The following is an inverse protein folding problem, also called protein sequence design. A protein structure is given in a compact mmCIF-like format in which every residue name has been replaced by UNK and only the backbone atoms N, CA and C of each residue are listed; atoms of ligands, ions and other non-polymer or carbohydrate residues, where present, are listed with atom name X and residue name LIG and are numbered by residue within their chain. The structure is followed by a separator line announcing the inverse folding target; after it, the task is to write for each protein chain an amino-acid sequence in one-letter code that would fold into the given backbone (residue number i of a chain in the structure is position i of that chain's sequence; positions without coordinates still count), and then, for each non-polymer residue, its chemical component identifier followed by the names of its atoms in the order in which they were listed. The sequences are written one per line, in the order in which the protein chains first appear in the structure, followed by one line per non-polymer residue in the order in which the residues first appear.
data_IF_672387382018
#
_entry.id   IF_672387382018
#
_cell.length_a   1.000
_cell.length_b   1.000
_cell.length_c   1.000
_cell.angle_alpha   90.00
_cell.angle_beta   90.00
_cell.angle_gamma   90.00
#
_symmetry.space_group_name_H-M   'P 1'
#
loop_
_entity.id
_entity.type
_entity.pdbx_description
1 polymer ?
#
# COMPACT_ATOMS: atom_id res chain seq x y z
N UNK A 1 0.04 11.44 5.53
CA UNK A 1 0.60 12.57 4.81
C UNK A 1 1.97 12.57 4.37
N UNK A 2 2.88 12.83 5.68
CA UNK A 2 4.61 13.45 4.75
C UNK A 2 4.68 12.50 4.20
N UNK A 3 4.76 10.98 4.44
CA UNK A 3 5.44 9.90 3.69
C UNK A 3 4.82 9.85 2.55
N UNK A 4 3.51 10.22 2.12
CA UNK A 4 3.28 9.77 0.59
C UNK A 4 3.97 10.72 -0.29
N UNK A 5 4.19 12.23 0.19
CA UNK A 5 4.97 13.22 -0.32
C UNK A 5 6.39 12.82 -0.83
N UNK A 6 6.85 12.49 -0.14
CA UNK A 6 8.36 12.32 0.02
C UNK A 6 8.68 10.86 -0.83
N UNK A 7 7.92 9.41 -0.43
CA UNK A 7 8.36 8.72 -0.85
C UNK A 7 7.92 8.28 -2.22
N UNK A 8 6.67 8.86 -2.54
CA UNK A 8 6.32 8.07 -4.11
C UNK A 8 5.92 9.12 -5.45
N UNK A 9 6.33 8.60 -6.26
CA UNK A 9 6.49 9.46 -7.53
C UNK A 9 5.26 10.02 -7.58
N UNK A 10 5.43 11.06 -8.36
CA UNK A 10 4.57 11.92 -9.10
C UNK A 10 3.13 11.43 -9.63
N UNK A 11 3.96 10.84 -10.63
CA UNK A 11 2.74 9.70 -12.04
C UNK A 11 2.74 8.26 -11.36
N UNK A 12 2.89 8.23 -9.80
CA UNK A 12 2.35 6.88 -8.96
C UNK A 12 1.41 6.23 -9.49
N UNK A 13 1.69 4.38 -10.28
CA UNK A 13 0.73 3.71 -11.06
C UNK A 13 0.80 2.65 -9.75
N UNK A 14 -0.64 2.35 -8.91
CA UNK A 14 -0.81 0.96 -8.53
C UNK A 14 -2.15 0.39 -9.51
N UNK A 15 -1.43 -0.65 -9.37
CA UNK A 15 -2.54 -1.87 -10.08
C UNK A 15 -2.86 -3.27 -8.81
N UNK A 16 -3.80 -2.26 -8.29
CA UNK A 16 -4.17 -3.24 -7.21
C UNK A 16 -5.27 -4.98 -7.74
N UNK A 17 -5.74 -5.00 -6.40
CA UNK A 17 -6.58 -6.76 -6.84
C UNK A 17 -7.57 -6.34 -7.36
N UNK A 18 -8.42 -7.11 -8.16
CA UNK A 18 -9.66 -7.28 -9.06
C UNK A 18 -9.27 -5.93 -10.11
N UNK A 19 -7.95 -5.75 -10.83
CA UNK A 19 -8.16 -5.13 -11.98
C UNK A 19 -8.19 -3.38 -11.32
N UNK A 20 -8.15 -3.22 -9.94
CA UNK A 20 -8.56 -1.80 -9.23
C UNK A 20 -7.00 -0.58 -9.70
N UNK A 21 -6.97 0.25 -10.21
CA UNK A 21 -6.20 1.58 -10.66
C UNK A 21 -6.32 2.35 -9.57
N UNK A 22 -4.93 2.40 -8.78
CA UNK A 22 -4.78 4.01 -8.37
C UNK A 22 -3.30 4.40 -8.95
N UNK A 23 -3.96 6.22 -9.19
CA UNK A 23 -3.25 7.15 -10.14
C UNK A 23 -2.70 8.50 -9.54
N UNK A 24 -1.63 8.48 -8.73
CA UNK A 24 -1.28 9.77 -8.11
C UNK A 24 -1.07 9.33 -6.86
N UNK A 25 -0.60 10.53 -6.31
CA UNK A 25 -0.82 10.64 -4.82
C UNK A 25 -1.96 10.85 -4.24
N UNK A 26 -2.32 12.01 -4.64
CA UNK A 26 -3.95 12.19 -4.70
C UNK A 26 -4.53 10.53 -4.13
N UNK A 27 -4.89 9.41 -5.17
CA UNK A 27 -5.67 8.71 -4.96
C UNK A 27 -5.35 7.64 -4.08
N UNK A 28 -3.72 7.65 -4.60
CA UNK A 28 -3.10 6.85 -3.29
C UNK A 28 -3.41 7.14 -1.53
N UNK A 29 -3.61 8.63 -1.14
CA UNK A 29 -3.69 9.03 0.05
C UNK A 29 -5.45 9.06 0.42
N UNK A 30 -6.01 8.88 -0.80
CA UNK A 30 -8.01 8.70 -0.04
C UNK A 30 -7.82 7.07 0.10
N UNK A 31 -7.08 6.44 -0.21
CA UNK A 31 -7.09 4.90 -0.63
C UNK A 31 -6.43 4.27 1.08
N UNK A 32 -5.27 4.97 1.64
CA UNK A 32 -4.82 5.26 3.16
C UNK A 32 -5.64 5.69 4.11
N UNK A 33 -5.74 6.52 3.96
CA UNK A 33 -7.41 7.16 4.70
C UNK A 33 -8.39 6.24 4.55
N UNK A 34 -9.04 5.48 3.81
CA UNK A 34 -9.84 5.06 4.03
C UNK A 34 -9.75 3.74 4.70
N UNK A 35 -8.55 2.97 4.44
CA UNK A 35 -8.65 1.95 4.84
C UNK A 35 -7.97 2.10 6.38
N UNK A 36 -7.69 3.22 6.87
CA UNK A 36 -6.93 3.84 8.50
C UNK A 36 -8.58 3.97 8.99
N UNK A 37 -9.56 4.42 7.73
CA UNK A 37 -11.14 4.48 8.91
C UNK A 37 -11.58 3.30 9.06
N UNK A 38 -11.96 2.24 8.39
CA UNK A 38 -12.22 1.01 8.47
C UNK A 38 -11.57 0.21 8.87
N UNK A 39 -10.01 0.12 9.63
CA UNK A 39 -9.31 -0.38 10.20
C UNK A 39 -8.53 0.19 10.96
N UNK A 40 -8.85 0.84 12.18
CA UNK A 40 -7.93 2.15 13.21
C UNK A 40 -6.94 1.64 13.89
N UNK A 41 -6.86 0.18 13.76
CA UNK A 41 -5.47 -0.71 14.30
C UNK A 41 -5.12 -1.61 13.35
N UNK A 42 -4.84 -0.88 12.18
CA UNK A 42 -4.30 -2.12 11.16
C UNK A 42 -2.74 -2.22 11.23
N UNK A 43 -2.19 -3.09 11.27
CA UNK A 43 -1.04 -3.62 11.31
C UNK A 43 -0.53 -4.02 9.84
N UNK A 44 0.87 -4.25 9.18
CA UNK A 44 0.82 -4.47 8.25
C UNK A 44 2.42 -5.32 8.43
N UNK A 45 2.99 -6.51 8.63
CA UNK A 45 4.34 -7.06 8.96
C UNK A 45 4.40 -8.09 8.08
N UNK A 46 5.41 -7.02 7.30
CA UNK A 46 6.35 -7.64 5.87
C UNK A 46 7.35 -8.92 6.67
N UNK A 47 6.87 -9.88 6.21
CA UNK A 47 7.18 -11.18 6.43
C UNK A 47 8.48 -11.23 5.45
N UNK A 48 8.88 -11.15 4.69
CA UNK A 48 9.89 -11.10 3.68
C UNK A 48 10.08 -10.02 2.37
N UNK A 49 11.83 -9.63 2.27
CA UNK A 49 11.71 -8.67 1.24
C UNK A 49 12.84 -8.63 0.18
N UNK A 50 12.42 -9.03 -0.72
CA UNK A 50 13.37 -9.38 -1.92
C UNK A 50 13.72 -8.38 -3.03
N UNK A 51 14.46 -7.94 -3.24
CA UNK A 51 15.20 -7.14 -4.28
C UNK A 51 15.87 -7.15 -5.08
N UNK A 52 15.22 -6.84 -6.23
CA UNK A 52 16.60 -7.43 -7.72
C UNK A 52 16.70 -6.29 -8.36
N UNK A 53 17.81 -5.64 -8.81
CA UNK A 53 17.90 -4.63 -9.37
C UNK A 53 19.43 -3.92 -9.17
N UNK A 54 19.55 -2.57 -9.41
CA UNK A 54 20.94 -1.74 -9.15
C UNK A 54 20.61 -0.68 -9.26
N UNK A 55 21.69 0.05 -8.58
CA UNK A 55 21.47 1.61 -8.48
C UNK A 55 21.22 2.53 -9.62
N UNK A 56 21.49 2.01 -10.81
CA UNK A 56 21.16 3.03 -11.76
C UNK A 56 19.75 2.57 -12.57
N UNK A 57 19.34 1.41 -12.28
CA UNK A 57 17.95 1.11 -13.22
C UNK A 57 16.71 0.99 -11.75
N UNK A 58 17.01 0.80 -10.87
CA UNK A 58 16.31 0.63 -9.67
C UNK A 58 15.87 -0.52 -9.75
N UNK A 59 15.34 -0.96 -8.11
CA UNK A 59 14.99 -2.32 -7.83
C UNK A 59 13.90 -2.54 -7.80
N UNK A 60 13.29 -3.65 -8.37
CA UNK A 60 12.18 -4.08 -8.46
C UNK A 60 12.01 -5.48 -6.97
N UNK A 61 11.61 -4.44 -6.06
CA UNK A 61 11.37 -5.61 -4.43
C UNK A 61 9.52 -6.01 -4.58
N UNK A 62 9.92 -7.29 -3.70
CA UNK A 62 8.73 -8.21 -3.92
C UNK A 62 8.60 -8.64 -2.04
N UNK A 63 7.57 -7.93 -1.42
CA UNK A 63 7.07 -7.87 -0.16
C UNK A 63 5.78 -8.55 0.14
N UNK A 64 5.93 -9.55 0.45
CA UNK A 64 4.87 -10.22 1.10
C UNK A 64 4.59 -10.17 2.57
N UNK A 65 3.16 -9.73 2.81
CA UNK A 65 3.11 -9.44 4.00
C UNK A 65 2.06 -9.89 4.49
N UNK A 66 1.05 -9.71 6.13
CA UNK A 66 0.46 -10.64 6.56
C UNK A 66 -0.48 -8.97 7.54
N UNK A 67 -1.74 -8.61 6.63
CA UNK A 67 -1.72 -7.64 7.66
C UNK A 67 -3.27 -8.24 8.70
N UNK A 68 -3.21 -7.50 9.85
CA UNK A 68 -4.36 -7.62 10.54
C UNK A 68 -4.70 -6.31 11.51
N UNK A 69 -6.31 -6.25 11.37
CA UNK A 69 -6.75 -5.22 12.08
C UNK A 69 -8.19 -5.25 12.66
N UNK A 70 -9.05 -5.14 13.14
CA UNK A 70 -10.67 -4.79 13.74
C UNK A 70 -11.33 -4.39 12.60
N UNK A 71 -12.27 -4.41 11.86
CA UNK A 71 -12.93 -3.78 10.99
C UNK A 71 -13.88 -3.07 11.93
N UNK A 72 -13.61 -1.70 12.46
CA UNK A 72 -14.52 -0.69 13.45
C UNK A 72 -15.44 0.23 12.75
N UNK A 73 -15.06 0.60 10.92
CA UNK A 73 -15.13 1.64 10.00
C UNK A 73 -16.04 1.15 8.91
N UNK A 74 -16.71 1.87 8.55
CA UNK A 74 -17.26 1.39 6.83
C UNK A 74 -15.94 1.29 5.47
N UNK A 75 -15.76 0.22 5.31
CA UNK A 75 -15.29 0.10 3.91
C UNK A 75 -15.59 -0.50 2.94
N UNK A 76 -14.62 -0.80 1.48
CA UNK A 76 -15.28 -0.93 0.82
C UNK A 76 -16.33 -2.34 0.45
N UNK A 77 -16.61 -3.12 1.32
CA UNK A 77 -17.19 -4.28 1.45
C UNK A 77 -19.08 -3.63 2.19
N UNK A 78 -18.93 -2.70 2.73
CA UNK A 78 -20.15 -2.05 4.08
C UNK A 78 -20.13 -2.00 5.29
N UNK A 79 -20.85 -1.39 5.92
CA UNK A 79 -21.03 -1.20 7.09
C UNK A 79 -19.87 -1.66 8.17
N UNK A 80 -19.28 -1.03 9.19
CA UNK A 80 -18.69 -1.62 10.14
C UNK A 80 -18.89 -2.94 10.85
N UNK A 81 -18.26 -4.12 10.87
CA UNK A 81 -18.57 -5.63 11.27
C UNK A 81 -18.28 -5.50 12.52
N UNK A 82 -17.31 -4.64 12.85
CA UNK A 82 -16.51 -5.15 14.66
C UNK A 82 -15.90 -6.24 14.78
N UNK A 83 -15.51 -6.83 13.80
CA UNK A 83 -14.62 -8.04 13.47
C UNK A 83 -13.25 -7.92 13.37
N UNK A 84 -12.34 -8.87 14.30
CA UNK A 84 -11.01 -9.50 13.75
C UNK A 84 -10.87 -10.03 12.27
N UNK A 85 -9.81 -9.57 11.47
CA UNK A 85 -9.51 -9.65 10.25
C UNK A 85 -8.06 -9.87 10.31
N UNK A 86 -7.40 -10.89 9.28
CA UNK A 86 -6.00 -11.37 9.23
C UNK A 86 -6.39 -11.96 7.77
N UNK A 87 -5.27 -11.44 7.06
CA UNK A 87 -5.26 -11.57 5.66
C UNK A 87 -3.88 -11.79 4.78
N UNK A 88 -3.10 -11.87 3.84
CA UNK A 88 -2.34 -11.70 4.00
C UNK A 88 -2.12 -11.31 2.06
N UNK A 89 -1.17 -10.29 1.89
CA UNK A 89 -0.60 -9.28 0.74
C UNK A 89 0.27 -9.97 0.46
N UNK A 90 0.71 -9.44 -1.41
CA UNK A 90 2.24 -9.26 -1.93
C UNK A 90 2.22 -7.67 -2.70
N UNK A 91 3.24 -7.08 -1.63
CA UNK A 91 3.32 -5.83 -2.50
C UNK A 91 4.74 -5.88 -4.00
N UNK A 92 4.19 -5.58 -5.03
CA UNK A 92 5.49 -5.78 -5.79
C UNK A 92 5.72 -4.21 -6.12
N UNK A 93 6.81 -3.65 -5.87
CA UNK A 93 7.25 -1.97 -6.29
C UNK A 93 8.38 -2.36 -7.32
N UNK A 94 8.15 -1.07 -8.14
CA UNK A 94 9.15 -0.35 -8.48
C UNK A 94 10.05 0.85 -7.81
N UNK A 95 10.80 0.48 -7.10
CA UNK A 95 11.73 1.71 -6.10
C UNK A 95 13.28 2.43 -7.26
N UNK A 96 13.15 3.23 -7.46
CA UNK A 96 14.28 3.87 -8.85
C UNK A 96 14.08 5.61 -8.06
N UNK A 97 15.74 6.00 -7.66
CA UNK A 97 15.66 7.18 -8.04
C UNK A 97 14.80 8.54 -8.93
N UNK A 98 14.14 9.05 -8.40
CA UNK A 98 13.28 9.84 -9.20
C UNK A 98 14.35 11.17 -9.76
N UNK A 99 14.72 11.05 -11.20
CA UNK A 99 15.31 12.02 -12.29
C UNK A 99 15.37 13.27 -11.87
N UNK A 100 14.26 13.62 -11.70
CA UNK A 100 13.56 15.19 -11.43
C UNK A 100 14.32 15.65 -10.37
N UNK A 101 15.20 15.06 -8.97
CA UNK A 101 15.53 15.31 -7.82
C UNK A 101 16.82 14.37 -7.83
#
# INVERSE_FOLDING_TARGET
DAAIDKYFHEGYVDAGSWGRRIIGKKALRDAVLSEMRAFPDIQIHITDCVCKGNDNDGYKCAMPDVLTGTNLGPSAYGPATGRFARWTGMVESLVKRNPAT
#
